data_IF_707738168366
#
_entry.id   IF_707738168366
#
_cell.length_a   1.000
_cell.length_b   1.000
_cell.length_c   1.000
_cell.angle_alpha   90.00
_cell.angle_beta   90.00
_cell.angle_gamma   90.00
#
_symmetry.space_group_name_H-M   'P 1'
#
loop_
_entity.id
_entity.type
_entity.pdbx_description
1 polymer ?
#
# COMPACT_ATOMS: atom_id res chain seq x y z
N UNK A 1 18.52 40.08 41.55
CA UNK A 1 17.30 40.08 42.26
C UNK A 1 16.60 40.66 40.67
N UNK A 2 15.28 39.37 40.22
CA UNK A 2 14.58 40.53 39.42
C UNK A 2 14.73 40.75 37.48
N UNK A 3 15.05 39.57 36.53
CA UNK A 3 14.59 39.74 35.76
C UNK A 3 14.10 38.06 34.80
N UNK A 4 13.52 37.81 35.09
CA UNK A 4 12.71 35.95 35.02
C UNK A 4 11.46 36.63 34.91
N UNK A 5 10.59 35.96 34.51
CA UNK A 5 9.16 36.40 34.49
C UNK A 5 8.62 37.77 33.39
N UNK A 6 9.17 37.87 31.83
CA UNK A 6 8.23 37.91 30.87
C UNK A 6 7.82 36.72 29.65
N UNK A 7 9.23 35.97 29.50
CA UNK A 7 9.65 35.24 28.63
C UNK A 7 8.83 33.53 28.77
N UNK A 8 7.94 33.24 29.48
CA UNK A 8 7.34 31.94 29.61
C UNK A 8 5.88 31.65 29.63
N UNK A 9 5.37 32.93 28.60
CA UNK A 9 3.80 32.97 28.64
C UNK A 9 2.86 33.14 27.40
N UNK A 10 3.98 32.39 26.57
CA UNK A 10 3.55 32.81 25.06
C UNK A 10 3.75 31.77 24.23
N UNK A 11 4.01 30.66 24.30
CA UNK A 11 4.32 29.36 23.87
C UNK A 11 3.20 28.07 24.24
N UNK A 12 2.01 29.05 24.93
CA UNK A 12 0.87 28.17 25.30
C UNK A 12 -0.62 28.10 24.59
N UNK A 13 -0.57 29.34 23.30
CA UNK A 13 -1.50 28.98 22.56
C UNK A 13 -1.20 28.49 21.23
N UNK A 14 -1.08 28.04 20.58
CA UNK A 14 -0.73 26.78 19.68
C UNK A 14 -1.33 25.47 20.18
N UNK A 15 -0.97 24.92 20.93
CA UNK A 15 -1.05 23.33 21.53
C UNK A 15 -2.64 23.03 21.56
N UNK A 16 -3.58 23.87 21.82
CA UNK A 16 -5.25 23.39 22.05
C UNK A 16 -6.05 23.37 20.80
N UNK A 17 -5.88 22.74 19.84
CA UNK A 17 -6.47 22.26 18.90
C UNK A 17 -6.71 20.58 18.32
N UNK A 18 -5.22 19.62 19.21
CA UNK A 18 -5.79 18.64 19.14
C UNK A 18 -6.80 18.20 20.09
N UNK A 19 -7.91 18.44 19.82
CA UNK A 19 -9.07 18.28 20.59
C UNK A 19 -9.27 16.40 19.74
N UNK A 20 -8.42 15.44 20.61
CA UNK A 20 -9.38 13.92 21.45
C UNK A 20 -9.43 13.08 20.28
N UNK A 21 -8.74 12.87 19.18
CA UNK A 21 -9.60 12.42 18.11
C UNK A 21 -8.53 10.96 18.46
N UNK A 22 -8.89 10.35 19.59
CA UNK A 22 -8.41 8.53 19.87
C UNK A 22 -8.82 7.87 19.04
N UNK A 23 -7.81 6.59 19.03
CA UNK A 23 -8.27 5.28 18.42
C UNK A 23 -9.18 4.48 18.32
N UNK A 24 -9.97 4.91 19.20
CA UNK A 24 -11.86 4.37 19.48
C UNK A 24 -12.70 5.16 18.73
N UNK A 25 -12.59 6.54 18.72
CA UNK A 25 -13.30 7.06 17.69
C UNK A 25 -13.04 6.77 16.13
N UNK A 26 -11.68 5.89 15.53
CA UNK A 26 -11.77 5.80 14.46
C UNK A 26 -12.28 3.90 14.05
N UNK A 27 -12.47 3.04 15.44
CA UNK A 27 -13.07 2.17 15.77
C UNK A 27 -14.42 1.88 15.64
N UNK A 28 -14.85 2.66 15.97
CA UNK A 28 -16.90 3.38 15.64
C UNK A 28 -17.27 3.96 14.59
N UNK A 29 -15.76 4.22 13.65
CA UNK A 29 -17.13 4.85 12.47
C UNK A 29 -17.32 3.89 11.64
N UNK A 30 -18.44 4.00 10.92
CA UNK A 30 -18.59 3.32 10.14
C UNK A 30 -18.00 3.20 8.68
N UNK A 31 -17.38 3.85 8.20
CA UNK A 31 -16.93 4.23 6.94
C UNK A 31 -15.77 3.78 6.87
N UNK A 32 -15.14 3.79 8.53
CA UNK A 32 -13.88 2.52 8.86
C UNK A 32 -14.23 1.17 8.74
N UNK A 33 -15.43 1.21 9.94
CA UNK A 33 -15.94 -0.26 9.68
C UNK A 33 -15.89 -1.45 8.27
N UNK A 34 -16.17 0.09 7.58
CA UNK A 34 -16.46 -0.63 5.66
C UNK A 34 -15.36 -0.96 5.42
N UNK A 35 -14.58 0.06 5.90
CA UNK A 35 -12.74 0.11 4.83
C UNK A 35 -12.52 -0.97 5.75
N UNK A 36 -11.85 -1.46 6.71
CA UNK A 36 -11.90 -2.78 7.23
C UNK A 36 -12.04 -3.71 6.92
N UNK A 37 -13.23 -3.75 6.87
CA UNK A 37 -14.03 -5.49 5.93
C UNK A 37 -12.92 -5.36 4.36
N UNK A 38 -13.56 -4.37 3.84
CA UNK A 38 -12.95 -4.42 2.29
C UNK A 38 -11.79 -4.40 2.00
N UNK A 39 -11.09 -3.87 2.83
CA UNK A 39 -9.58 -3.62 2.92
C UNK A 39 -8.99 -5.30 3.10
N UNK A 40 -9.47 -5.59 4.38
CA UNK A 40 -9.14 -7.79 4.19
C UNK A 40 -9.87 -8.79 3.53
N UNK A 41 -10.79 -8.10 2.79
CA UNK A 41 -11.00 -8.79 1.84
C UNK A 41 -10.59 -8.75 0.64
N UNK A 42 -10.14 -7.89 0.29
CA UNK A 42 -8.85 -7.13 -0.85
C UNK A 42 -8.02 -8.12 -0.81
N UNK A 43 -7.03 -7.52 0.25
CA UNK A 43 -5.62 -7.59 0.33
C UNK A 43 -5.52 -9.59 0.90
N UNK A 44 -6.47 -9.67 0.77
CA UNK A 44 -6.57 -11.15 1.47
C UNK A 44 -7.05 -12.28 0.16
N UNK A 45 -7.35 -11.61 -1.09
CA UNK A 45 -7.67 -12.41 -1.77
C UNK A 45 -6.71 -12.72 -3.18
N UNK A 46 -7.01 -14.13 -3.54
CA UNK A 46 -6.37 -14.31 -4.41
C UNK A 46 -5.71 -13.45 -5.57
N UNK A 47 -6.27 -12.97 -6.24
CA UNK A 47 -6.26 -11.80 -6.98
C UNK A 47 -5.16 -10.75 -6.79
N UNK A 48 -5.03 -10.47 -5.72
CA UNK A 48 -3.79 -9.46 -5.16
C UNK A 48 -2.65 -9.67 -4.69
N UNK A 49 -2.83 -11.29 -4.09
CA UNK A 49 -1.61 -12.33 -3.63
C UNK A 49 -0.78 -12.56 -4.68
N UNK A 50 -1.81 -12.82 -5.98
CA UNK A 50 -1.31 -13.21 -7.39
C UNK A 50 -0.28 -12.30 -7.88
N UNK A 51 -1.25 -10.68 -7.86
CA UNK A 51 -0.29 -9.60 -8.28
C UNK A 51 0.74 -9.38 -7.60
N UNK A 52 1.01 -9.65 -6.35
CA UNK A 52 2.02 -9.68 -5.33
C UNK A 52 2.95 -10.28 -5.79
N UNK A 53 2.40 -11.75 -5.96
CA UNK A 53 3.57 -12.93 -6.48
C UNK A 53 3.97 -12.62 -8.12
N UNK A 54 3.68 -12.36 -8.75
CA UNK A 54 4.08 -11.76 -10.04
C UNK A 54 4.71 -10.48 -10.12
N UNK A 55 4.56 -9.69 -9.32
CA UNK A 55 5.56 -8.35 -9.44
C UNK A 55 6.37 -8.84 -8.59
N UNK A 56 6.78 -9.26 -7.73
CA UNK A 56 7.69 -9.55 -7.14
C UNK A 56 8.69 -10.44 -8.03
N UNK A 57 8.17 -11.53 -8.57
CA UNK A 57 8.61 -12.61 -9.53
C UNK A 57 9.35 -11.65 -11.03
N UNK A 58 8.36 -10.54 -11.51
CA UNK A 58 8.84 -9.66 -12.49
C UNK A 58 10.18 -8.83 -12.39
N UNK A 59 10.11 -8.14 -10.97
CA UNK A 59 11.33 -7.57 -10.33
C UNK A 59 12.54 -8.19 -10.07
N UNK A 60 12.64 -9.73 -9.35
CA UNK A 60 13.41 -10.43 -9.36
C UNK A 60 14.54 -10.78 -10.90
N UNK A 61 13.20 -11.49 -12.07
CA UNK A 61 13.79 -11.32 -13.29
C UNK A 61 14.38 -10.04 -14.35
N UNK A 62 13.88 -9.00 -13.91
CA UNK A 62 14.28 -7.50 -14.26
C UNK A 62 15.49 -7.17 -13.42
N UNK A 63 16.36 -7.83 -12.53
CA UNK A 63 17.01 -7.77 -11.72
C UNK A 63 17.16 -5.80 -11.07
N UNK A 64 15.72 -5.94 -10.63
CA UNK A 64 15.61 -4.50 -9.92
C UNK A 64 15.33 -3.55 -10.43
N UNK A 65 15.16 -3.52 -12.00
CA UNK A 65 14.77 -2.37 -12.90
C UNK A 65 13.16 -2.44 -13.11
N UNK A 66 12.64 -1.42 -12.53
CA UNK A 66 10.97 -1.27 -12.01
C UNK A 66 10.74 -0.58 -13.04
N UNK A 67 11.10 0.48 -13.78
CA UNK A 67 10.72 1.41 -14.63
C UNK A 67 9.85 1.57 -15.49
N UNK A 68 9.49 -0.06 -16.12
CA UNK A 68 8.55 -0.90 -16.99
C UNK A 68 7.22 -0.78 -17.09
N UNK A 69 6.36 0.19 -16.79
CA UNK A 69 4.96 0.33 -16.92
C UNK A 69 4.45 0.24 -18.07
N UNK A 70 4.87 0.13 -19.11
CA UNK A 70 4.02 0.52 -20.27
C UNK A 70 4.56 -1.24 -21.10
N UNK A 71 3.34 -1.35 -21.16
CA UNK A 71 3.71 -3.04 -22.11
C UNK A 71 4.49 -3.00 -23.05
N UNK A 72 4.30 -1.76 -23.96
CA UNK A 72 4.05 -1.90 -25.52
C UNK A 72 5.51 -1.72 -25.30
N UNK A 73 5.85 -0.66 -24.38
CA UNK A 73 7.47 -0.09 -23.91
C UNK A 73 8.84 -1.12 -23.45
N UNK A 74 7.87 -2.38 -22.60
CA UNK A 74 7.98 -3.55 -22.15
C UNK A 74 8.43 -4.65 -23.01
N UNK A 75 7.74 -5.03 -24.24
CA UNK A 75 8.18 -6.13 -24.91
C UNK A 75 9.25 -5.56 -26.30
N UNK A 76 9.98 -4.39 -26.63
CA UNK A 76 10.74 -3.49 -27.28
C UNK A 76 11.98 -3.53 -25.71
N UNK A 77 11.88 -3.38 -24.85
CA UNK A 77 13.18 -2.92 -24.00
C UNK A 77 13.53 -4.77 -23.10
N UNK A 78 12.73 -6.09 -23.54
CA UNK A 78 12.80 -7.36 -23.40
C UNK A 78 13.85 -7.68 -24.60
N UNK A 79 13.45 -7.57 -25.59
CA UNK A 79 14.01 -7.79 -26.99
C UNK A 79 15.31 -7.25 -27.12
N UNK A 80 15.48 -5.88 -26.77
CA UNK A 80 17.31 -5.60 -26.27
C UNK A 80 17.82 -6.12 -25.16
N UNK A 81 16.91 -6.59 -24.32
CA UNK A 81 18.07 -6.58 -22.77
C UNK A 81 17.66 -8.37 -22.09
N UNK A 82 17.29 -8.66 -22.68
CA UNK A 82 16.59 -10.33 -22.59
C UNK A 82 18.23 -10.95 -21.80
N UNK A 83 19.46 -10.90 -22.43
CA UNK A 83 20.67 -11.30 -21.92
C UNK A 83 20.82 -10.73 -20.38
N UNK A 84 20.29 -9.35 -20.11
CA UNK A 84 20.25 -8.89 -19.00
C UNK A 84 19.75 -9.09 -17.65
N UNK A 85 18.64 -9.94 -18.31
CA UNK A 85 17.20 -10.76 -17.14
C UNK A 85 17.67 -11.97 -17.52
N UNK A 86 16.55 -12.56 -16.00
CA UNK A 86 16.81 -14.08 -16.02
C UNK A 86 15.33 -14.52 -16.18
N UNK A 87 15.06 -14.03 -17.75
CA UNK A 87 13.66 -14.56 -18.44
C UNK A 87 14.17 -15.42 -19.12
N UNK A 88 13.65 -16.39 -19.40
CA UNK A 88 14.46 -17.96 -20.53
C UNK A 88 14.18 -17.34 -21.85
N UNK A 89 12.87 -16.60 -21.81
CA UNK A 89 12.74 -16.05 -23.44
C UNK A 89 11.99 -14.86 -23.55
N UNK A 90 11.71 -14.30 -24.62
CA UNK A 90 10.71 -12.86 -24.81
C UNK A 90 9.46 -13.36 -24.33
N UNK A 91 8.58 -14.74 -24.67
CA UNK A 91 7.16 -15.18 -24.67
C UNK A 91 7.53 -15.26 -23.33
N UNK A 92 7.72 -15.84 -22.15
CA UNK A 92 7.97 -15.75 -20.73
C UNK A 92 7.89 -14.61 -20.30
N UNK A 93 8.52 -13.69 -20.24
CA UNK A 93 8.85 -12.16 -19.98
C UNK A 93 7.30 -11.46 -20.56
N UNK A 94 6.70 -11.44 -21.72
CA UNK A 94 5.31 -11.32 -21.99
C UNK A 94 4.42 -11.91 -21.29
N UNK A 95 4.55 -13.18 -21.35
CA UNK A 95 3.04 -13.63 -20.69
C UNK A 95 3.37 -13.16 -18.82
N UNK A 96 3.98 -12.80 -18.00
CA UNK A 96 4.25 -12.85 -16.86
C UNK A 96 3.60 -11.33 -17.08
N UNK A 97 4.44 -10.12 -17.91
CA UNK A 97 3.60 -8.77 -17.68
C UNK A 97 2.69 -8.33 -18.28
N UNK A 98 1.52 -9.07 -19.14
CA UNK A 98 0.18 -9.10 -19.29
C UNK A 98 -0.33 -9.61 -18.05
N UNK A 99 -0.11 -10.74 -17.74
CA UNK A 99 -0.91 -11.46 -16.57
C UNK A 99 -0.68 -10.29 -15.12
N UNK A 100 0.64 -9.64 -15.04
CA UNK A 100 0.66 -8.80 -13.94
C UNK A 100 -0.52 -7.54 -13.91
N UNK A 101 -0.39 -7.05 -15.95
CA UNK A 101 -1.16 -5.62 -16.19
C UNK A 101 -3.20 -6.48 -15.96
N UNK A 102 -3.34 -7.41 -16.07
CA UNK A 102 -4.61 -7.64 -16.23
C UNK A 102 -5.25 -7.99 -14.70
N UNK A 103 -4.15 -8.35 -13.66
CA UNK A 103 -4.81 -8.12 -12.44
C UNK A 103 -4.46 -7.39 -12.19
N UNK A 104 -3.87 -6.22 -12.52
CA UNK A 104 -3.67 -4.32 -12.21
C UNK A 104 -5.05 -3.97 -12.29
N UNK A 105 -6.13 -4.22 -13.62
CA UNK A 105 -6.56 -4.20 -14.09
C UNK A 105 -7.97 -4.45 -13.33
N UNK A 106 -8.02 -6.03 -13.05
CA UNK A 106 -9.33 -6.36 -12.18
C UNK A 106 -9.18 -5.75 -10.42
N UNK A 107 -7.96 -5.49 -10.05
CA UNK A 107 -7.72 -4.64 -8.82
C UNK A 107 -8.00 -3.21 -8.55
N UNK A 108 -7.69 -2.59 -10.07
CA UNK A 108 -8.06 -1.51 -9.87
C UNK A 108 -9.30 -0.74 -9.18
N UNK A 109 -10.29 -1.32 -9.51
CA UNK A 109 -11.85 -0.67 -9.01
C UNK A 109 -11.49 -0.87 -7.15
N UNK A 110 -11.25 -2.27 -6.81
CA UNK A 110 -11.37 -2.15 -5.44
C UNK A 110 -10.14 -1.41 -4.42
N UNK A 111 -9.18 -1.10 -5.39
CA UNK A 111 -7.70 -0.22 -4.84
C UNK A 111 -8.02 1.24 -4.62
N UNK A 112 -8.97 1.70 -5.69
CA UNK A 112 -9.29 3.20 -5.40
C UNK A 112 -10.35 3.69 -4.85
N UNK A 113 -11.20 2.69 -4.62
CA UNK A 113 -12.29 2.88 -3.69
C UNK A 113 -11.88 2.40 -2.31
N UNK A 114 -10.87 1.83 -1.70
CA UNK A 114 -10.01 1.79 -0.96
C UNK A 114 -9.37 3.12 -0.43
N UNK A 115 -8.48 3.72 -1.52
CA UNK A 115 -7.86 4.61 -1.36
C UNK A 115 -8.07 5.44 -1.00
N UNK A 116 -9.60 5.74 -1.99
CA UNK A 116 -10.72 7.20 -1.33
C UNK A 116 -11.24 7.11 0.37
N UNK A 117 -11.33 6.51 0.49
CA UNK A 117 -11.36 6.17 2.03
C UNK A 117 -10.68 6.04 2.68
N UNK A 118 -9.54 5.97 2.57
CA UNK A 118 -8.06 6.05 3.21
C UNK A 118 -8.10 8.00 3.23
N UNK A 119 -7.94 8.63 2.16
CA UNK A 119 -7.74 9.73 1.91
C UNK A 119 -8.77 10.36 2.70
N UNK A 120 -10.21 10.31 2.99
CA UNK A 120 -11.45 10.59 4.35
C UNK A 120 -10.72 10.00 4.86
N UNK A 121 -10.84 9.13 5.78
CA UNK A 121 -10.00 9.00 7.13
C UNK A 121 -8.98 9.75 7.57
N UNK A 122 -8.03 9.86 6.75
CA UNK A 122 -6.60 10.38 7.18
C UNK A 122 -6.87 11.60 7.68
N UNK A 123 -7.96 12.17 6.71
CA UNK A 123 -8.41 13.65 6.88
C UNK A 123 -9.25 13.91 7.93
N UNK A 124 -9.81 12.92 8.32
CA UNK A 124 -11.04 13.20 9.36
C UNK A 124 -9.90 12.73 10.89
N UNK A 125 -8.90 11.82 10.78
CA UNK A 125 -8.94 11.76 12.09
C UNK A 125 -7.09 12.00 12.10
N UNK A 126 -6.58 12.77 11.14
CA UNK A 126 -5.19 12.59 11.03
C UNK A 126 -4.46 11.44 10.20
N UNK A 127 -3.61 11.27 10.04
CA UNK A 127 -2.70 10.46 9.26
C UNK A 127 -1.86 9.50 10.14
N UNK A 128 -1.22 10.14 11.52
CA UNK A 128 -0.69 9.32 12.29
C UNK A 128 -1.79 8.61 13.25
N UNK A 129 -2.64 8.75 13.72
CA UNK A 129 -3.85 7.90 14.63
C UNK A 129 -4.66 6.78 13.14
N UNK A 130 -4.56 7.09 12.24
CA UNK A 130 -5.31 6.53 11.20
C UNK A 130 -4.37 5.37 10.93
N UNK A 131 -2.85 5.36 10.73
CA UNK A 131 -1.60 4.27 10.55
C UNK A 131 -1.80 3.47 11.40
N UNK A 132 -1.94 3.75 12.36
CA UNK A 132 -1.71 3.23 14.04
C UNK A 132 -2.73 1.89 13.95
N UNK A 133 -4.22 2.88 13.65
CA UNK A 133 -5.14 1.66 13.57
C UNK A 133 -5.80 0.92 12.58
N UNK A 134 -4.98 1.48 10.93
CA UNK A 134 -4.98 0.99 10.13
C UNK A 134 -3.97 -0.72 10.07
N UNK A 135 -2.64 -0.36 10.69
CA UNK A 135 -1.37 -1.29 11.04
C UNK A 135 -2.10 -2.64 11.85
N UNK A 136 -2.40 -1.91 12.91
CA UNK A 136 -2.89 -3.19 14.06
C UNK A 136 -3.79 -4.38 13.71
N UNK A 137 -5.29 -3.62 12.63
CA UNK A 137 -6.55 -4.02 12.18
C UNK A 137 -5.80 -4.84 11.22
N UNK A 138 -5.64 -4.34 10.06
CA UNK A 138 -5.43 -4.81 9.06
C UNK A 138 -4.16 -5.38 8.45
N UNK A 139 -2.95 -4.71 8.56
CA UNK A 139 -1.50 -5.18 7.90
C UNK A 139 -1.04 -6.31 8.77
N UNK A 140 -0.91 -6.00 10.68
CA UNK A 140 -1.30 -7.31 11.68
C UNK A 140 -1.54 -8.79 10.64
N UNK A 141 -2.86 -8.63 9.90
CA UNK A 141 -3.45 -9.84 9.90
C UNK A 141 -2.99 -10.17 8.06
N UNK A 142 -2.56 -8.90 7.24
CA UNK A 142 -1.94 -9.06 6.04
C UNK A 142 -1.13 -10.04 5.89
N UNK A 143 -0.23 -9.71 6.98
CA UNK A 143 1.50 -9.62 6.18
C UNK A 143 1.67 -11.05 7.21
N UNK A 144 1.44 -11.70 8.04
CA UNK A 144 1.56 -13.09 8.20
C UNK A 144 0.89 -14.00 7.23
N UNK A 145 -0.29 -13.86 6.81
CA UNK A 145 -1.08 -14.12 5.73
C UNK A 145 0.19 -14.69 4.80
N UNK A 146 0.49 -13.29 3.94
CA UNK A 146 1.58 -13.01 3.11
C UNK A 146 2.33 -13.96 3.15
N UNK A 147 3.38 -13.86 4.31
CA UNK A 147 4.50 -14.94 4.51
C UNK A 147 4.26 -15.62 4.15
N UNK A 148 3.23 -16.95 4.82
CA UNK A 148 2.46 -18.35 4.50
C UNK A 148 2.58 -18.50 3.12
N UNK A 149 2.56 -17.79 2.46
CA UNK A 149 2.48 -17.70 0.77
C UNK A 149 3.16 -17.79 0.04
N UNK A 150 4.41 -17.39 0.74
CA UNK A 150 5.77 -17.32 0.07
C UNK A 150 6.38 -18.54 0.57
N UNK A 151 6.27 -19.40 1.28
CA UNK A 151 6.76 -20.57 1.62
C UNK A 151 6.13 -21.66 0.87
N UNK A 152 5.54 -21.47 0.60
CA UNK A 152 4.83 -22.40 -0.13
C UNK A 152 5.74 -22.79 -1.77
N UNK A 153 6.22 -22.20 -2.73
CA UNK A 153 7.30 -21.49 -3.56
C UNK A 153 8.41 -21.86 -3.69
#
# INVERSE_FOLDING_TARGET
>A
MRVSIVLFIMIMSCGMFAQGKTTSSILDDELYKTFEKEALLFYLSDNYIEYKKITEELSIKLNGNKDLVILEKFEQWVKENLAKTKFDSIDEAMSLAKRRRDLFIENTKAQDSLYKKTIILKEKYGEEAYEQVFTERVLMKVVPYYLQQKIKI
#
